data_IF_801518484773
#
_entry.id   IF_801518484773
#
_cell.length_a   1.000
_cell.length_b   1.000
_cell.length_c   1.000
_cell.angle_alpha   90.00
_cell.angle_beta   90.00
_cell.angle_gamma   90.00
#
_symmetry.space_group_name_H-M   'P 1'
#
loop_
_entity.id
_entity.type
_entity.pdbx_description
1 polymer ?
#
# COMPACT_ATOMS: atom_id res chain seq x y z
N UNK A 1 -42.91 -21.12 11.02
CA UNK A 1 -41.83 -21.88 10.38
C UNK A 1 -41.38 -20.28 9.80
N UNK A 2 -40.90 -19.52 9.60
CA UNK A 2 -40.14 -18.42 8.90
C UNK A 2 -39.37 -19.02 7.59
N UNK A 3 -39.97 -18.77 6.67
CA UNK A 3 -38.98 -18.84 5.12
C UNK A 3 -37.97 -18.40 5.35
N UNK A 4 -36.68 -19.24 5.27
CA UNK A 4 -35.23 -18.79 4.83
C UNK A 4 -35.55 -17.91 3.52
N UNK A 5 -34.67 -16.94 3.62
CA UNK A 5 -34.73 -16.24 1.80
C UNK A 5 -33.98 -17.44 0.94
N UNK A 6 -34.38 -17.38 0.09
CA UNK A 6 -33.57 -18.21 -1.31
C UNK A 6 -32.25 -16.91 -1.85
N UNK A 7 -31.21 -17.58 -1.62
CA UNK A 7 -30.30 -16.62 -2.42
C UNK A 7 -29.22 -16.00 -1.30
N UNK A 8 -29.27 -16.48 0.32
CA UNK A 8 -27.82 -16.12 1.03
C UNK A 8 -26.87 -16.64 -0.10
N UNK A 9 -25.67 -15.97 -0.72
CA UNK A 9 -24.42 -16.60 -1.17
C UNK A 9 -23.69 -17.23 0.22
N UNK A 10 -23.48 -18.60 -0.22
CA UNK A 10 -22.64 -19.01 0.87
C UNK A 10 -21.27 -18.55 0.75
N UNK A 11 -20.88 -18.53 1.75
CA UNK A 11 -19.39 -17.52 2.09
C UNK A 11 -18.24 -18.97 1.93
N UNK A 12 -17.02 -18.58 1.52
CA UNK A 12 -16.11 -19.66 1.21
C UNK A 12 -15.08 -19.68 2.41
N UNK A 13 -15.29 -18.80 3.36
CA UNK A 13 -14.66 -19.44 4.71
C UNK A 13 -15.68 -18.94 6.22
N UNK A 14 -15.39 -19.42 7.17
CA UNK A 14 -16.41 -19.21 8.12
C UNK A 14 -16.24 -17.48 8.15
N UNK A 15 -17.35 -16.99 8.69
CA UNK A 15 -17.31 -15.23 9.82
C UNK A 15 -16.96 -15.44 10.71
N UNK A 16 -15.47 -14.33 10.92
CA UNK A 16 -14.96 -14.29 12.04
C UNK A 16 -15.34 -12.96 12.84
N UNK A 17 -16.05 -13.10 13.56
CA UNK A 17 -17.00 -12.17 14.85
C UNK A 17 -16.05 -11.13 15.01
N UNK A 18 -15.25 -11.90 16.03
CA UNK A 18 -14.06 -10.73 15.96
C UNK A 18 -12.77 -11.14 15.90
N UNK A 19 -11.76 -10.11 15.58
CA UNK A 19 -10.15 -10.24 15.07
C UNK A 19 -9.44 -10.58 15.98
N UNK A 20 -9.33 -12.26 15.77
CA UNK A 20 -8.23 -12.95 16.39
C UNK A 20 -7.09 -12.65 17.02
N UNK A 21 -6.16 -13.01 17.84
CA UNK A 21 -5.11 -12.27 18.47
C UNK A 21 -3.84 -12.67 17.20
N UNK A 22 -3.55 -13.24 16.85
CA UNK A 22 -2.43 -13.74 15.44
C UNK A 22 -2.86 -12.49 14.52
N UNK A 23 -3.84 -12.22 14.08
CA UNK A 23 -4.70 -11.07 13.01
C UNK A 23 -4.16 -9.96 13.61
N UNK A 24 -4.40 -9.57 15.08
CA UNK A 24 -3.89 -8.06 15.52
C UNK A 24 -2.00 -8.10 15.30
N UNK A 25 -1.67 -9.19 15.57
CA UNK A 25 -0.16 -8.94 15.76
C UNK A 25 0.22 -8.67 14.01
N UNK A 26 -0.57 -9.08 13.07
CA UNK A 26 -0.37 -9.36 11.67
C UNK A 26 -0.61 -7.75 11.15
N UNK A 27 -1.70 -7.00 11.61
CA UNK A 27 -2.33 -5.68 11.47
C UNK A 27 -0.98 -4.92 12.28
N UNK A 28 -0.80 -5.21 13.12
CA UNK A 28 -0.06 -4.29 13.83
C UNK A 28 1.55 -3.83 13.41
N UNK A 29 2.23 -5.37 12.32
CA UNK A 29 3.28 -4.65 11.79
C UNK A 29 2.73 -4.76 10.09
N UNK A 30 1.83 -4.90 9.99
CA UNK A 30 1.30 -4.01 8.55
C UNK A 30 1.18 -2.35 9.04
N UNK A 31 1.00 -2.04 9.48
CA UNK A 31 0.86 -0.74 9.99
C UNK A 31 2.04 0.12 10.42
N UNK A 32 2.98 -0.57 10.98
CA UNK A 32 3.91 -0.03 11.26
C UNK A 32 5.29 -0.31 10.11
N UNK A 33 4.85 -0.78 9.64
CA UNK A 33 6.22 -1.25 8.54
C UNK A 33 5.99 -0.41 7.62
N UNK A 34 6.74 0.15 6.88
CA UNK A 34 6.91 0.76 5.44
C UNK A 34 6.34 -0.27 4.61
N UNK A 35 4.92 0.30 3.64
CA UNK A 35 5.11 -0.33 2.79
C UNK A 35 4.38 0.51 1.83
N UNK A 36 4.79 0.07 0.25
CA UNK A 36 4.73 0.88 -0.84
C UNK A 36 3.75 0.15 -1.97
N UNK A 37 2.14 0.70 -2.44
CA UNK A 37 1.55 0.30 -3.08
C UNK A 37 1.53 1.38 -4.35
N UNK A 38 2.24 0.07 -5.72
CA UNK A 38 2.86 0.53 -6.76
C UNK A 38 2.14 0.62 -7.77
N UNK A 39 1.13 -0.59 -8.45
CA UNK A 39 0.27 -0.36 -9.27
C UNK A 39 -1.04 -0.79 -8.26
N UNK A 40 -2.44 -0.61 -8.70
CA UNK A 40 -3.98 -1.21 -8.52
C UNK A 40 -4.50 -1.18 -10.26
N UNK A 41 -4.64 -2.31 -10.65
CA UNK A 41 -5.74 -2.45 -11.64
C UNK A 41 -6.84 -3.35 -10.87
N UNK A 42 -8.49 -2.62 -11.64
CA UNK A 42 -9.50 -3.45 -11.29
C UNK A 42 -9.97 -3.91 -12.19
N UNK A 43 -10.55 -5.21 -12.43
CA UNK A 43 -11.11 -5.86 -13.59
C UNK A 43 -12.73 -6.04 -13.19
N UNK A 44 -13.33 -5.42 -13.79
CA UNK A 44 -14.75 -5.13 -13.27
C UNK A 44 -15.78 -6.52 -14.87
N UNK A 45 -14.78 -7.74 -15.12
CA UNK A 45 -15.16 -8.42 -16.29
C UNK A 45 -15.99 -9.69 -15.51
N UNK A 46 -15.98 -9.80 -14.48
CA UNK A 46 -16.71 -10.59 -13.59
C UNK A 46 -18.05 -10.24 -13.53
N UNK A 47 -19.09 -10.73 -13.81
CA UNK A 47 -20.26 -10.28 -13.65
C UNK A 47 -20.77 -10.23 -12.37
N UNK A 48 -20.39 -10.98 -11.22
CA UNK A 48 -21.18 -10.74 -9.86
C UNK A 48 -20.25 -9.59 -9.25
N UNK A 49 -18.95 -9.61 -9.10
CA UNK A 49 -18.15 -8.93 -8.35
C UNK A 49 -17.04 -8.07 -8.81
N UNK A 50 -16.45 -7.20 -8.49
CA UNK A 50 -15.15 -6.52 -9.33
C UNK A 50 -13.63 -7.31 -8.30
N UNK A 51 -12.67 -7.53 -9.24
CA UNK A 51 -11.59 -7.88 -8.54
C UNK A 51 -10.78 -6.97 -8.69
N UNK A 52 -9.67 -7.09 -8.25
CA UNK A 52 -8.52 -5.81 -7.76
C UNK A 52 -6.86 -6.85 -7.83
N UNK A 53 -5.97 -6.26 -8.68
CA UNK A 53 -4.79 -7.15 -9.01
C UNK A 53 -3.97 -5.73 -8.11
N UNK A 54 -3.08 -5.92 -6.94
CA UNK A 54 -2.05 -4.53 -6.39
C UNK A 54 -1.35 -5.47 -6.56
N UNK A 55 0.17 -4.44 -6.78
CA UNK A 55 1.63 -5.04 -6.38
C UNK A 55 2.11 -3.67 -5.50
N UNK A 56 2.74 -4.40 -4.66
CA UNK A 56 3.03 -4.22 -3.64
C UNK A 56 4.53 -4.13 -3.04
N UNK A 57 5.24 -2.91 -2.82
CA UNK A 57 6.68 -3.10 -2.18
C UNK A 57 6.36 -3.18 -0.89
N UNK A 58 7.20 -4.59 -0.30
CA UNK A 58 7.34 -4.70 0.99
C UNK A 58 8.57 -3.98 2.25
N UNK A 59 8.89 -4.20 3.49
CA UNK A 59 10.13 -3.36 3.79
C UNK A 59 11.32 -3.44 3.42
N UNK A 60 11.01 -4.68 3.07
CA UNK A 60 12.80 -5.16 1.95
C UNK A 60 12.61 -4.11 0.29
N UNK A 61 12.16 -4.05 0.04
CA UNK A 61 11.66 -3.16 -1.14
C UNK A 61 11.72 -4.82 -2.10
N UNK A 62 11.43 -6.21 -1.83
CA UNK A 62 10.93 -6.80 -2.46
C UNK A 62 9.34 -6.50 -2.79
N UNK A 63 8.72 -6.78 -4.34
CA UNK A 63 7.43 -6.50 -4.59
C UNK A 63 6.83 -7.74 -4.48
N UNK A 64 5.62 -7.51 -4.33
CA UNK A 64 4.45 -8.83 -4.19
C UNK A 64 3.43 -8.80 -4.79
N UNK A 65 2.98 -9.27 -5.26
CA UNK A 65 1.81 -9.02 -6.23
C UNK A 65 0.51 -9.51 -5.63
N UNK A 66 -0.42 -9.02 -4.84
CA UNK A 66 -1.51 -9.43 -4.50
C UNK A 66 -3.00 -9.50 -5.38
N UNK A 67 -4.07 -10.28 -4.84
CA UNK A 67 -5.51 -10.39 -5.67
C UNK A 67 -6.30 -10.11 -4.68
N UNK A 68 -7.27 -9.34 -4.45
CA UNK A 68 -8.70 -8.73 -4.15
C UNK A 68 -9.91 -9.47 -4.70
N UNK A 69 -10.09 -10.92 -4.06
CA UNK A 69 -11.15 -11.33 -4.57
C UNK A 69 -11.96 -12.55 -3.59
N UNK A 70 -12.97 -13.27 -4.04
CA UNK A 70 -13.59 -14.13 -3.18
C UNK A 70 -12.23 -14.34 -1.45
N UNK A 71 -11.41 -14.96 -2.20
CA UNK A 71 -10.20 -15.26 -1.01
C UNK A 71 -9.56 -14.45 -1.78
N UNK A 72 -8.79 -13.66 -0.57
CA UNK A 72 -7.60 -12.77 -1.03
C UNK A 72 -6.42 -13.53 -1.22
N UNK A 73 -5.55 -13.25 -2.56
CA UNK A 73 -4.07 -13.60 -2.69
C UNK A 73 -2.96 -12.85 -2.12
N UNK A 74 -1.98 -13.62 -2.00
CA UNK A 74 -0.85 -12.67 -2.37
C UNK A 74 0.67 -14.22 -2.59
N UNK A 75 1.35 -13.67 -3.25
CA UNK A 75 2.62 -14.10 -3.86
C UNK A 75 3.69 -14.61 -2.41
N UNK A 76 3.87 -13.59 -1.45
CA UNK A 76 4.44 -13.68 -0.33
C UNK A 76 4.61 -14.95 0.43
N UNK A 77 5.86 -15.25 0.87
CA UNK A 77 6.52 -16.64 1.22
C UNK A 77 5.30 -16.92 2.26
N UNK A 78 4.79 -15.72 2.96
CA UNK A 78 3.96 -16.35 4.25
C UNK A 78 2.35 -16.72 3.87
N UNK A 79 1.61 -15.91 3.30
CA UNK A 79 0.84 -16.35 2.25
C UNK A 79 0.88 -18.08 1.58
N UNK A 80 1.57 -18.09 0.89
CA UNK A 80 2.00 -19.44 -0.20
C UNK A 80 1.62 -20.47 1.51
N UNK A 81 1.78 -20.32 2.13
CA UNK A 81 2.29 -21.28 3.70
C UNK A 81 0.68 -21.51 4.37
N UNK A 82 -0.74 -20.67 3.49
CA UNK A 82 -2.01 -20.75 4.08
C UNK A 82 -2.14 -19.43 4.87
N UNK A 83 -1.02 -18.75 5.42
CA UNK A 83 -1.14 -17.77 6.29
C UNK A 83 -2.11 -16.66 6.23
N UNK A 84 -2.38 -15.30 6.77
CA UNK A 84 -3.00 -14.12 6.65
C UNK A 84 -1.53 -13.60 6.62
N UNK A 85 -1.31 -12.73 5.58
CA UNK A 85 -0.24 -12.34 5.96
C UNK A 85 -0.20 -10.87 6.04
N UNK A 86 0.75 -9.61 6.22
CA UNK A 86 0.95 -8.77 6.43
C UNK A 86 0.31 -7.89 5.11
N UNK A 87 0.85 -8.22 4.40
CA UNK A 87 0.70 -7.54 2.46
C UNK A 87 -0.67 -7.40 2.61
N UNK A 88 -1.72 -8.22 2.53
CA UNK A 88 -2.77 -8.48 2.53
C UNK A 88 -4.00 -7.51 3.46
N UNK A 89 -3.57 -7.73 4.84
CA UNK A 89 -3.47 -6.89 5.84
C UNK A 89 -3.77 -5.23 5.70
N UNK A 90 -2.27 -5.02 5.07
CA UNK A 90 -2.21 -3.26 4.62
C UNK A 90 -2.76 -3.10 3.49
N UNK A 91 -2.83 -4.12 2.76
CA UNK A 91 -4.18 -3.43 1.37
C UNK A 91 -5.27 -3.43 2.11
N UNK A 92 -5.70 -4.09 2.49
CA UNK A 92 -7.11 -4.01 3.13
C UNK A 92 -7.48 -2.72 3.69
N UNK A 93 -6.18 -2.64 5.00
CA UNK A 93 -6.66 -1.22 5.74
C UNK A 93 -6.50 0.04 5.40
N UNK A 94 -5.00 -0.04 4.40
CA UNK A 94 -4.41 1.08 3.80
C UNK A 94 -5.41 1.65 2.46
N UNK A 95 -4.79 0.56 1.36
CA UNK A 95 -5.18 0.62 0.21
C UNK A 95 -6.63 0.60 -0.06
N UNK A 96 -7.34 0.38 0.10
CA UNK A 96 -8.60 -0.24 0.18
C UNK A 96 -9.59 0.54 1.10
N UNK A 97 -9.08 0.57 2.33
CA UNK A 97 -9.96 0.91 3.30
C UNK A 97 -10.84 0.54 3.93
N UNK A 98 -10.88 -0.61 3.73
CA UNK A 98 -12.15 -1.59 3.77
C UNK A 98 -12.56 -1.02 5.29
N UNK A 99 -14.49 -1.96 5.89
CA UNK A 99 -14.70 -1.77 6.46
C UNK A 99 -13.48 -2.10 7.83
N UNK A 100 -13.72 -2.07 8.96
CA UNK A 100 -13.40 -2.64 9.92
C UNK A 100 -13.46 -4.14 9.85
N UNK A 101 -14.79 -4.71 10.33
CA UNK A 101 -15.10 -5.83 10.47
C UNK A 101 -14.83 -6.85 9.13
N UNK A 102 -14.32 -6.08 7.89
CA UNK A 102 -13.96 -7.05 7.10
C UNK A 102 -12.36 -7.36 6.37
N UNK A 103 -11.42 -5.87 7.38
CA UNK A 103 -10.27 -6.19 7.19
C UNK A 103 -9.22 -7.40 7.51
N UNK A 104 -10.08 -8.62 8.70
CA UNK A 104 -9.68 -9.40 9.39
C UNK A 104 -10.52 -10.83 8.87
N UNK A 105 -11.43 -10.92 7.43
CA UNK A 105 -12.01 -11.89 6.65
C UNK A 105 -10.86 -12.65 6.19
N UNK A 106 -11.15 -13.99 6.12
CA UNK A 106 -10.15 -14.46 5.28
C UNK A 106 -11.36 -14.91 3.67
N UNK A 107 -12.15 -14.38 3.57
CA UNK A 107 -13.03 -14.43 2.19
C UNK A 107 -13.68 -13.63 2.55
N UNK A 108 -14.72 -13.22 1.25
CA UNK A 108 -15.49 -12.22 0.70
C UNK A 108 -16.86 -12.75 0.13
N UNK A 109 -17.90 -12.33 0.11
CA UNK A 109 -19.02 -12.36 -0.17
C UNK A 109 -18.80 -11.75 -1.61
N UNK A 110 -19.80 -11.30 -2.73
CA UNK A 110 -19.51 -10.47 -3.69
C UNK A 110 -20.77 -9.10 -3.03
N UNK A 111 -21.62 -9.00 -2.47
CA UNK A 111 -21.66 -7.99 -1.44
C UNK A 111 -20.93 -7.12 -0.75
N UNK A 112 -19.92 -7.68 -0.20
CA UNK A 112 -19.00 -7.14 0.39
C UNK A 112 -17.88 -6.82 -0.17
N UNK A 113 -17.20 -7.33 -1.25
CA UNK A 113 -16.55 -6.92 -2.27
C UNK A 113 -17.10 -5.90 -2.83
N UNK A 114 -17.88 -5.49 -3.27
CA UNK A 114 -18.80 -4.50 -3.89
C UNK A 114 -18.57 -3.06 -2.81
N UNK A 115 -18.71 -3.57 -1.37
CA UNK A 115 -18.62 -2.50 -0.19
C UNK A 115 -17.46 -1.93 -0.10
N UNK A 116 -16.43 -2.79 -0.52
CA UNK A 116 -15.31 -2.68 -0.19
C UNK A 116 -14.77 -1.99 -1.33
N UNK A 117 -14.66 -1.95 -2.06
CA UNK A 117 -14.39 -1.21 -4.02
C UNK A 117 -14.98 -0.29 -4.03
N UNK A 118 -16.39 0.44 -3.49
CA UNK A 118 -17.00 0.80 -3.40
C UNK A 118 -16.62 2.43 -2.90
N UNK A 119 -15.93 2.28 -1.15
CA UNK A 119 -15.09 2.51 -0.19
C UNK A 119 -13.72 3.17 -0.70
N UNK A 120 -12.82 2.06 -1.46
CA UNK A 120 -12.00 2.48 -2.14
C UNK A 120 -11.39 3.47 -2.52
N UNK A 121 -10.13 4.52 -2.39
CA UNK A 121 -9.65 5.40 -3.19
C UNK A 121 -10.00 5.28 -4.74
N UNK A 122 -9.99 6.23 -5.57
CA UNK A 122 -9.90 5.77 -7.11
C UNK A 122 -8.72 5.11 -7.90
N UNK A 123 -8.92 4.35 -8.56
CA UNK A 123 -7.76 4.08 -9.74
C UNK A 123 -6.71 4.71 -9.72
N UNK A 124 -5.68 4.62 -10.08
CA UNK A 124 -4.80 5.46 -10.73
C UNK A 124 -5.53 5.59 -12.09
N UNK A 125 -5.72 4.64 -12.46
CA UNK A 125 -6.44 4.55 -13.97
C UNK A 125 -7.66 5.06 -14.08
N UNK A 126 -8.56 5.05 -13.29
CA UNK A 126 -9.98 6.33 -13.82
C UNK A 126 -9.99 7.28 -13.53
N UNK A 127 -8.76 7.80 -13.31
CA UNK A 127 -8.37 9.39 -13.12
C UNK A 127 -8.01 9.74 -14.61
N UNK A 128 -7.63 9.09 -15.34
CA UNK A 128 -7.51 9.13 -16.57
C UNK A 128 -8.20 9.20 -17.88
N UNK A 129 -9.31 8.39 -17.35
CA UNK A 129 -10.65 8.66 -18.20
C UNK A 129 -12.06 9.19 -18.52
N UNK A 130 -12.07 9.69 -17.15
CA UNK A 130 -13.41 10.34 -17.16
C UNK A 130 -13.30 12.20 -16.94
N UNK A 131 -12.25 12.53 -17.98
CA UNK A 131 -11.56 13.86 -18.34
C UNK A 131 -12.50 14.11 -19.72
N UNK A 132 -14.16 14.77 -19.45
CA UNK A 132 -14.95 14.67 -20.64
C UNK A 132 -15.54 16.18 -19.33
N UNK A 133 -15.73 17.34 -19.90
CA UNK A 133 -16.08 18.73 -19.21
C UNK A 133 -15.84 19.11 -17.88
N UNK A 134 -15.03 20.33 -17.89
CA UNK A 134 -15.12 21.57 -17.18
C UNK A 134 -13.94 22.03 -15.80
N UNK A 135 -12.90 22.73 -16.80
CA UNK A 135 -12.21 23.77 -15.46
C UNK A 135 -10.47 23.32 -16.13
N UNK A 136 -9.89 24.42 -16.74
CA UNK A 136 -8.54 24.52 -17.17
C UNK A 136 -7.56 24.68 -16.15
N UNK A 137 -7.42 23.72 -15.21
CA UNK A 137 -6.10 24.01 -14.09
C UNK A 137 -6.26 22.41 -13.46
N UNK A 138 -6.86 21.30 -13.87
CA UNK A 138 -6.45 20.06 -13.44
C UNK A 138 -6.30 18.94 -14.49
N UNK A 139 -4.94 19.20 -14.08
CA UNK A 139 -3.83 17.67 -15.00
C UNK A 139 -3.74 16.75 -14.40
N UNK A 140 -4.22 16.23 -13.21
CA UNK A 140 -4.05 14.79 -12.69
C UNK A 140 -4.71 14.49 -11.73
N UNK A 141 -5.66 13.80 -11.70
CA UNK A 141 -6.90 13.14 -11.72
C UNK A 141 -6.67 12.74 -9.98
N UNK A 142 -5.57 12.20 -9.56
CA UNK A 142 -5.64 11.82 -7.94
C UNK A 142 -5.38 13.20 -6.96
N UNK A 143 -5.55 14.47 -7.37
CA UNK A 143 -5.77 15.59 -6.68
C UNK A 143 -6.96 15.82 -6.04
N UNK A 144 -6.68 16.06 -4.44
CA UNK A 144 -7.89 16.20 -4.04
C UNK A 144 -8.73 17.99 -4.18
N UNK A 145 -9.80 17.94 -4.13
CA UNK A 145 -10.36 19.77 -4.20
C UNK A 145 -8.96 20.38 -3.12
N UNK A 146 -9.09 21.66 -3.23
CA UNK A 146 -8.17 22.62 -2.57
C UNK A 146 -9.30 23.08 -1.43
N UNK A 147 -9.44 22.08 -0.53
CA UNK A 147 -10.28 22.23 0.53
C UNK A 147 -9.92 21.50 1.86
N UNK A 148 -9.48 22.63 2.57
CA UNK A 148 -8.86 22.41 3.84
C UNK A 148 -7.45 22.50 4.15
N UNK A 149 -6.66 22.45 5.17
CA UNK A 149 -5.52 23.08 4.78
C UNK A 149 -4.02 22.06 4.77
N UNK A 150 -2.94 22.73 4.85
CA UNK A 150 -1.56 22.45 4.46
C UNK A 150 -1.08 21.62 5.33
N UNK A 151 -0.58 20.67 5.04
CA UNK A 151 -0.41 18.94 6.45
C UNK A 151 0.95 19.64 6.46
N UNK A 152 1.94 20.73 6.50
CA UNK A 152 2.88 21.20 7.06
C UNK A 152 3.20 22.78 8.35
N UNK A 153 1.99 23.60 7.13
CA UNK A 153 1.82 24.78 7.80
C UNK A 153 0.65 24.73 8.52
N UNK A 154 -0.19 24.25 8.73
CA UNK A 154 -1.53 23.96 9.10
C UNK A 154 -2.16 25.54 8.41
N UNK A 155 -1.89 26.21 7.60
CA UNK A 155 -2.81 27.11 7.28
C UNK A 155 -3.61 26.45 6.07
N UNK A 156 -4.73 27.55 5.37
CA UNK A 156 -5.42 27.30 5.20
C UNK A 156 -5.10 27.71 3.18
N UNK A 157 -5.62 26.56 2.06
CA UNK A 157 -5.15 27.26 0.87
C UNK A 157 -6.14 28.35 0.24
N UNK A 158 -5.06 29.72 0.20
CA UNK A 158 -6.04 30.52 -0.59
C UNK A 158 -5.64 30.59 -2.24
N UNK A 159 -6.71 30.74 -2.81
CA UNK A 159 -6.30 30.45 -4.73
C UNK A 159 -6.03 31.87 -5.05
N UNK A 160 -6.76 32.67 -3.97
CA UNK A 160 -6.81 34.46 -4.94
C UNK A 160 -4.98 35.21 -4.32
N UNK A 161 -4.27 34.13 -3.70
CA UNK A 161 -2.90 34.50 -3.00
C UNK A 161 -1.83 34.70 -4.04
N UNK A 162 -2.05 33.59 -5.50
CA UNK A 162 -1.40 33.02 -6.48
C UNK A 162 0.03 31.97 -5.64
N UNK A 163 -0.58 31.40 -4.42
CA UNK A 163 -0.01 30.39 -4.00
C UNK A 163 0.05 29.02 -4.73
N UNK A 164 1.56 28.86 -4.78
CA UNK A 164 2.10 27.59 -5.93
C UNK A 164 1.74 26.27 -5.35
N UNK A 165 0.68 25.22 -5.42
CA UNK A 165 0.09 24.06 -4.61
C UNK A 165 0.77 22.60 -5.44
N UNK A 166 1.29 22.46 -4.76
CA UNK A 166 1.86 21.09 -5.27
C UNK A 166 0.82 19.82 -4.81
N UNK A 167 0.78 18.66 -5.03
CA UNK A 167 0.02 17.86 -4.25
C UNK A 167 0.16 15.85 -4.37
N UNK A 168 -0.01 15.02 -3.66
CA UNK A 168 0.87 13.79 -3.90
C UNK A 168 0.27 13.22 -4.80
N UNK A 169 0.95 12.85 -5.87
CA UNK A 169 0.60 12.28 -7.29
C UNK A 169 0.57 10.93 -6.84
N UNK A 170 1.88 10.27 -5.69
CA UNK A 170 1.86 9.04 -6.08
C UNK A 170 0.91 8.08 -4.67
N UNK A 171 0.16 8.53 -4.51
CA UNK A 171 -0.94 7.74 -3.55
C UNK A 171 -2.40 8.87 -2.96
N UNK A 172 -2.06 9.78 -1.50
CA UNK A 172 -3.01 10.26 -0.89
C UNK A 172 -4.04 11.50 -1.65
N UNK A 173 -3.20 11.79 -2.69
CA UNK A 173 -4.14 13.29 -3.64
C UNK A 173 -3.63 14.49 -2.44
N UNK A 174 -3.45 14.47 -1.28
CA UNK A 174 -3.24 15.63 -0.20
C UNK A 174 -2.89 17.06 -1.53
N UNK A 175 -3.10 18.09 -1.11
CA UNK A 175 -2.44 19.61 -1.74
C UNK A 175 -1.55 20.10 -0.34
N UNK A 176 -0.31 20.68 -0.72
CA UNK A 176 0.49 21.01 -0.11
C UNK A 176 1.10 22.47 -0.51
N UNK A 177 1.70 23.54 -0.04
CA UNK A 177 1.97 24.64 -0.48
C UNK A 177 3.29 23.80 -1.30
N UNK A 178 3.86 24.72 -2.32
CA UNK A 178 5.14 24.14 -2.82
C UNK A 178 6.32 24.81 -2.11
N UNK A 179 6.35 25.50 -1.25
CA UNK A 179 7.60 26.20 -0.41
C UNK A 179 7.37 25.14 0.99
N UNK A 180 6.12 24.65 1.17
CA UNK A 180 6.24 24.07 2.41
C UNK A 180 7.08 22.94 2.16
N UNK A 181 6.46 21.91 0.55
CA UNK A 181 6.86 20.60 0.23
C UNK A 181 8.45 21.27 -0.25
N UNK A 182 9.28 22.04 -0.27
CA UNK A 182 10.67 22.10 -0.53
C UNK A 182 11.61 22.54 0.46
N UNK A 183 10.92 22.38 0.96
CA UNK A 183 11.46 23.18 2.94
C UNK A 183 11.03 21.59 3.40
N UNK A 184 10.62 21.23 3.35
CA UNK A 184 10.13 19.25 3.75
C UNK A 184 10.78 18.59 3.14
N UNK A 185 11.40 18.41 1.46
CA UNK A 185 12.17 18.05 0.64
C UNK A 185 13.74 18.64 1.09
N UNK A 186 13.93 19.56 1.41
CA UNK A 186 15.19 19.93 2.06
C UNK A 186 16.07 19.26 3.48
N UNK A 187 14.77 18.71 4.56
CA UNK A 187 15.46 17.98 5.24
C UNK A 187 16.12 16.44 4.88
N UNK A 188 15.48 16.05 4.21
CA UNK A 188 15.74 14.73 3.60
C UNK A 188 17.38 14.88 2.64
N UNK A 189 18.10 16.09 2.21
CA UNK A 189 19.20 15.87 1.73
C UNK A 189 20.49 15.20 1.92
N UNK A 190 20.34 14.73 3.06
CA UNK A 190 21.38 13.91 3.55
C UNK A 190 21.12 12.30 3.60
N UNK A 191 20.62 12.03 2.46
CA UNK A 191 20.87 10.52 2.21
C UNK A 191 18.87 9.79 1.86
N UNK A 192 17.88 10.13 2.37
CA UNK A 192 16.79 10.30 2.39
C UNK A 192 15.71 10.64 1.01
N UNK A 193 15.29 9.32 0.06
CA UNK A 193 14.24 10.13 -0.87
C UNK A 193 13.38 10.91 -0.46
N UNK A 194 12.52 12.16 -0.83
CA UNK A 194 11.54 12.48 -0.75
C UNK A 194 10.34 12.05 -0.32
N UNK A 195 9.50 12.37 0.49
CA UNK A 195 8.06 11.53 0.36
C UNK A 195 7.16 12.51 1.00
N UNK A 196 5.69 11.91 0.63
CA UNK A 196 4.63 12.82 0.76
C UNK A 196 4.60 12.89 2.59
N UNK A 197 4.66 14.09 2.91
CA UNK A 197 4.61 14.33 4.58
C UNK A 197 3.02 13.96 4.72
N UNK A 198 2.05 13.67 4.27
CA UNK A 198 1.00 12.95 4.55
C UNK A 198 0.58 11.50 4.69
N UNK A 199 0.93 11.03 3.25
CA UNK A 199 0.88 9.26 3.81
C UNK A 199 2.27 8.74 3.51
N UNK A 200 3.23 9.61 3.51
CA UNK A 200 4.86 8.77 3.04
C UNK A 200 5.37 7.89 2.17
N UNK A 201 4.29 8.17 1.55
CA UNK A 201 4.69 7.23 0.02
C UNK A 201 6.08 8.73 -0.66
N UNK A 202 6.41 7.61 -1.78
CA UNK A 202 7.40 8.39 -2.29
C UNK A 202 7.12 9.81 -3.45
N UNK A 203 7.41 10.71 -2.99
CA UNK A 203 6.75 11.59 -4.00
C UNK A 203 7.77 11.62 -5.28
N UNK A 204 6.32 11.71 -6.59
CA UNK A 204 6.49 11.70 -7.75
C UNK A 204 6.49 13.05 -7.94
N UNK A 205 7.28 13.78 -8.31
CA UNK A 205 7.31 14.82 -9.22
C UNK A 205 7.23 14.33 -10.69
N UNK A 206 7.29 16.01 -11.36
CA UNK A 206 6.78 16.25 -12.54
C UNK A 206 8.56 16.07 -13.25
N UNK A 207 9.26 14.70 -13.17
CA UNK A 207 9.84 13.92 -14.31
C UNK A 207 9.29 12.75 -14.59
N UNK A 208 9.61 12.88 -16.04
CA UNK A 208 8.71 11.66 -16.71
C UNK A 208 8.61 10.39 -16.13
N UNK A 209 7.62 9.71 -16.27
CA UNK A 209 7.50 8.12 -16.61
C UNK A 209 8.08 7.08 -15.59
N UNK A 210 7.43 7.10 -14.35
CA UNK A 210 7.05 6.41 -13.45
C UNK A 210 6.28 4.69 -13.74
N UNK A 211 5.75 4.35 -14.24
CA UNK A 211 5.04 3.53 -15.29
C UNK A 211 6.15 2.31 -15.46
N UNK A 212 7.59 2.71 -16.12
CA UNK A 212 8.14 2.05 -16.66
C UNK A 212 9.25 1.38 -15.86
N UNK A 213 9.75 2.25 -14.83
CA UNK A 213 11.26 1.59 -13.81
C UNK A 213 10.69 0.75 -12.66
N UNK A 214 9.20 0.75 -12.75
CA UNK A 214 9.11 -0.49 -11.38
C UNK A 214 9.07 -1.88 -11.61
N UNK A 215 8.72 -2.12 -12.35
CA UNK A 215 8.91 -3.76 -13.27
C UNK A 215 10.31 -4.32 -13.71
N UNK A 216 11.45 -3.58 -13.42
CA UNK A 216 12.64 -4.12 -14.02
C UNK A 216 13.59 -3.56 -13.07
N UNK A 217 13.41 -4.05 -11.67
CA UNK A 217 14.61 -4.41 -10.56
C UNK A 217 15.04 -5.55 -10.54
N UNK A 218 16.40 -5.73 -10.32
CA UNK A 218 16.99 -6.94 -9.99
C UNK A 218 16.04 -7.81 -9.38
N UNK A 219 16.28 -9.20 -9.94
CA UNK A 219 15.00 -10.40 -9.07
C UNK A 219 16.60 -10.70 -7.97
N UNK A 220 15.80 -11.21 -7.20
CA UNK A 220 16.87 -11.62 -5.87
C UNK A 220 16.54 -13.06 -6.30
N UNK A 221 17.36 -14.18 -5.14
CA UNK A 221 17.21 -15.62 -5.19
C UNK A 221 16.10 -16.16 -5.34
N UNK A 222 15.33 -15.53 -4.58
CA UNK A 222 13.61 -16.03 -4.59
C UNK A 222 12.87 -15.85 -5.90
N UNK A 223 13.02 -14.92 -6.94
CA UNK A 223 12.83 -14.45 -7.69
C UNK A 223 12.28 -13.05 -7.65
N UNK A 224 11.70 -12.71 -6.71
CA UNK A 224 11.12 -11.55 -6.70
C UNK A 224 11.75 -10.03 -7.40
N UNK A 225 11.79 -9.07 -8.10
CA UNK A 225 12.29 -7.97 -7.86
C UNK A 225 12.20 -7.09 -6.86
N UNK A 226 13.14 -7.03 -6.95
CA UNK A 226 13.39 -5.58 -5.20
C UNK A 226 13.69 -4.31 -6.13
N UNK A 227 13.06 -3.51 -5.24
CA UNK A 227 12.83 -1.88 -6.01
C UNK A 227 12.90 -1.18 -4.67
N UNK A 228 14.71 -1.54 -3.98
CA UNK A 228 14.41 -0.74 -2.50
C UNK A 228 15.17 0.37 -2.81
N UNK A 229 16.31 -0.02 -3.80
CA UNK A 229 17.31 1.34 -4.09
C UNK A 229 16.33 2.54 -4.70
N UNK A 230 15.06 2.51 -5.63
CA UNK A 230 14.58 2.99 -5.81
C UNK A 230 13.45 3.82 -4.76
N UNK A 231 13.10 3.16 -3.98
CA UNK A 231 12.09 3.29 -3.00
C UNK A 231 12.80 3.67 -1.82
N UNK A 232 14.25 4.21 -2.26
CA UNK A 232 15.07 4.58 -0.75
C UNK A 232 15.31 4.07 -0.11
N UNK A 233 14.79 2.38 0.26
CA UNK A 233 14.52 1.34 1.51
C UNK A 233 16.11 0.88 1.63
N UNK A 234 16.00 0.64 2.86
CA UNK A 234 17.71 0.07 3.08
C UNK A 234 17.91 -1.54 2.13
N UNK A 235 16.82 -2.03 1.73
CA UNK A 235 16.54 -3.12 1.79
C UNK A 235 16.60 -4.19 2.91
N UNK A 236 17.59 -3.91 4.21
CA UNK A 236 17.48 -4.47 5.09
C UNK A 236 16.08 -5.37 5.95
N UNK A 237 16.23 -6.15 6.04
CA UNK A 237 15.05 -6.98 7.14
C UNK A 237 15.19 -6.72 8.56
N UNK A 238 13.98 -6.33 8.88
CA UNK A 238 13.58 -5.81 10.04
C UNK A 238 13.16 -7.12 11.07
N UNK A 239 14.28 -7.84 11.93
CA UNK A 239 14.32 -8.97 12.62
C UNK A 239 13.44 -8.51 14.05
N UNK A 240 13.25 -7.58 13.95
CA UNK A 240 13.39 -7.50 15.61
C UNK A 240 11.91 -7.59 16.28
N UNK A 241 10.96 -7.70 15.26
CA UNK A 241 9.47 -8.36 15.55
C UNK A 241 9.31 -9.88 15.35
N UNK A 242 10.24 -10.90 14.99
CA UNK A 242 10.77 -11.70 14.76
C UNK A 242 11.10 -12.86 16.17
N UNK A 243 10.23 -13.84 16.15
CA UNK A 243 10.23 -14.71 17.62
C UNK A 243 12.39 -14.83 17.76
N UNK A 244 13.02 -14.56 18.71
CA UNK A 244 14.01 -14.82 19.12
C UNK A 244 14.60 -16.12 18.85
N UNK A 245 13.94 -17.39 19.31
CA UNK A 245 15.00 -18.54 18.99
C UNK A 245 14.48 -18.77 17.57
N UNK A 246 13.98 -18.11 16.63
CA UNK A 246 14.18 -18.46 15.20
C UNK A 246 15.24 -17.65 14.42
N UNK A 247 15.21 -16.44 14.92
CA UNK A 247 16.47 -15.51 14.56
C UNK A 247 17.44 -16.22 14.59
N UNK A 248 17.56 -16.54 16.20
CA UNK A 248 18.41 -17.33 16.51
C UNK A 248 19.63 -18.58 15.98
N UNK A 249 18.23 -19.25 15.73
CA UNK A 249 18.45 -20.49 14.68
C UNK A 249 18.99 -20.20 12.92
N UNK A 250 18.19 -19.05 12.92
CA UNK A 250 18.93 -18.71 11.08
C UNK A 250 20.23 -18.01 11.33
N UNK A 251 20.43 -17.54 12.40
CA UNK A 251 21.58 -16.59 12.36
C UNK A 251 22.94 -17.72 12.56
N UNK A 252 22.41 -18.78 13.15
CA UNK A 252 23.38 -20.07 13.43
C UNK A 252 23.49 -20.52 12.19
N UNK A 253 22.44 -20.99 11.32
CA UNK A 253 22.61 -21.16 10.25
C UNK A 253 23.40 -20.72 8.77
N UNK A 254 23.71 -19.39 9.48
CA UNK A 254 24.21 -18.81 8.19
C UNK A 254 23.41 -17.53 7.64
N UNK A 255 22.36 -17.73 7.59
CA UNK A 255 21.31 -16.93 6.62
C UNK A 255 20.78 -15.56 7.47
N UNK A 256 20.99 -15.59 8.66
CA UNK A 256 21.41 -14.05 9.08
C UNK A 256 23.08 -13.49 9.33
N UNK A 257 23.43 -12.98 8.90
CA UNK A 257 25.22 -12.75 9.23
C UNK A 257 24.84 -11.31 10.10
N UNK A 258 25.95 -11.04 10.69
CA UNK A 258 26.26 -10.07 11.71
C UNK A 258 26.83 -9.27 11.10
N UNK A 259 26.50 -7.95 10.75
CA UNK A 259 28.18 -7.05 10.23
C UNK A 259 28.24 -6.31 11.77
N UNK A 260 29.71 -5.62 11.17
CA UNK A 260 30.88 -5.22 12.17
C UNK A 260 30.52 -4.01 13.38
N UNK A 261 28.87 -3.68 13.07
CA UNK A 261 27.90 -2.32 13.98
C UNK A 261 27.08 -3.48 14.75
N UNK A 262 27.32 -4.54 14.80
CA UNK A 262 26.24 -5.80 15.51
C UNK A 262 24.99 -5.88 15.14
N UNK A 263 24.81 -5.31 14.13
CA UNK A 263 23.00 -5.64 13.71
C UNK A 263 23.01 -6.71 12.06
N UNK A 264 21.95 -7.51 11.95
CA UNK A 264 22.25 -8.36 11.37
C UNK A 264 21.89 -7.88 9.94
N UNK A 265 22.45 -8.42 8.83
CA UNK A 265 21.88 -8.33 7.57
C UNK A 265 22.61 -9.92 6.74
N UNK A 266 21.87 -9.79 5.13
CA UNK A 266 22.18 -10.80 4.26
C UNK A 266 22.13 -10.21 3.08
N UNK A 267 23.60 -10.51 2.96
CA UNK A 267 24.10 -10.67 0.97
C UNK A 267 22.95 -10.85 0.31
N UNK A 268 22.34 -9.94 -0.86
CA UNK A 268 21.67 -10.38 -1.83
C UNK A 268 22.44 -10.99 -3.27
#
# INVERSE_FOLDING_TARGET
KTQKPKDEEKRLRRWRSHPPSSYLEVRDRALTQRMFALDRQRDLSNPDHPTESISLAGTTGNVYTLEINKVPTCNCPHARKGNQCKHIAYVLSRVLRAPTELEYQLAFTSAELRKIFEKAPPLPSETADASGVGDEGNRDGNRKPLEGECPICCVDFEPESGEVIVYCRAACGNNIHAECFKQWAATKRGGGHVTCPFCRSPWQGDEQDVKGVMKEGPKNAEGYVNVASQLGLSGRRDYSSYHSYWVRRQAMNGVIGWDDDGVMDHDY
#
